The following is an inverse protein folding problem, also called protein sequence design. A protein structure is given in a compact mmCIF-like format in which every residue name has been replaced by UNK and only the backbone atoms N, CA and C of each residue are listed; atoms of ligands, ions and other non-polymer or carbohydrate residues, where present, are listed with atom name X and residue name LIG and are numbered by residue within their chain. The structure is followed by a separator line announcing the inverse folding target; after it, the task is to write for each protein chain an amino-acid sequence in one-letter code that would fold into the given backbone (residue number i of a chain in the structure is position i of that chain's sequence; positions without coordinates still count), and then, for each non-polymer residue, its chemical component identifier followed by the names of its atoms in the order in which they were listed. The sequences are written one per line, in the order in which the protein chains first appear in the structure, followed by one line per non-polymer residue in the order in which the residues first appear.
data_IF_576486107165
#
_entry.id   IF_576486107165
#
_cell.length_a   1.000
_cell.length_b   1.000
_cell.length_c   1.000
_cell.angle_alpha   90.00
_cell.angle_beta   90.00
_cell.angle_gamma   90.00
#
_symmetry.space_group_name_H-M   'P 1'
#
loop_
_entity.id
_entity.type
_entity.pdbx_description
1 polymer ?
#
# COMPACT_ATOMS: atom_id res chain seq x y z
N UNK A 1 -3.71 22.33 3.45
CA UNK A 1 -3.03 22.42 2.04
C UNK A 1 -2.48 20.90 2.20
N UNK A 2 -3.33 20.09 1.48
CA UNK A 2 -3.32 19.02 1.06
C UNK A 2 -2.15 18.85 -0.20
N UNK A 3 -0.88 18.47 0.00
CA UNK A 3 -0.32 18.45 -1.34
C UNK A 3 -0.50 17.53 -2.36
N UNK A 4 0.17 17.91 -3.26
CA UNK A 4 0.53 17.29 -4.61
C UNK A 4 0.01 15.69 -5.33
N UNK A 5 -0.68 15.24 -6.05
CA UNK A 5 -0.37 14.16 -7.17
C UNK A 5 -1.95 13.26 -7.01
N UNK A 6 -2.47 13.20 -8.23
CA UNK A 6 -3.69 12.32 -8.23
C UNK A 6 -3.37 11.18 -7.78
N UNK A 7 -3.92 10.74 -6.49
CA UNK A 7 -4.06 9.16 -6.24
C UNK A 7 -4.77 8.17 -7.69
N UNK A 8 -3.72 7.00 -7.72
CA UNK A 8 -4.22 6.14 -8.44
C UNK A 8 -5.55 5.79 -8.21
N UNK A 9 -6.48 5.18 -6.79
CA UNK A 9 -7.27 5.08 -6.64
C UNK A 9 -7.80 5.80 -5.18
N UNK A 10 -9.12 5.87 -4.94
CA UNK A 10 -9.56 6.33 -3.34
C UNK A 10 -8.79 5.82 -2.73
N UNK A 11 -8.05 6.68 -1.85
CA UNK A 11 -7.21 6.62 -0.38
C UNK A 11 -8.23 5.54 0.88
N UNK A 12 -7.77 4.63 1.68
CA UNK A 12 -8.07 4.21 2.68
C UNK A 12 -8.93 4.95 3.89
N UNK A 13 -10.22 5.20 4.04
CA UNK A 13 -10.90 6.11 4.66
C UNK A 13 -10.58 6.08 5.87
N UNK A 14 -10.45 7.16 6.78
CA UNK A 14 -10.40 6.85 8.22
C UNK A 14 -11.25 5.78 9.23
N UNK A 15 -12.77 6.04 8.51
CA UNK A 15 -13.79 4.92 9.01
C UNK A 15 -13.42 3.66 8.52
N UNK A 16 -13.02 3.33 8.13
CA UNK A 16 -12.59 1.72 7.46
C UNK A 16 -13.62 1.34 6.51
N UNK A 17 -14.73 1.95 5.88
CA UNK A 17 -15.87 1.61 5.25
C UNK A 17 -15.64 1.32 3.78
N UNK A 18 -14.10 1.54 2.98
CA UNK A 18 -13.65 1.59 2.05
C UNK A 18 -12.73 0.58 1.87
N UNK A 19 -12.62 0.10 2.96
CA UNK A 19 -11.53 -1.31 2.66
C UNK A 19 -11.11 -1.99 1.99
N UNK A 20 -12.58 -2.92 1.77
CA UNK A 20 -12.57 -3.96 0.72
C UNK A 20 -12.04 -3.79 -0.68
N UNK A 21 -12.79 -2.42 -1.19
CA UNK A 21 -12.57 -2.04 -2.48
C UNK A 21 -11.21 -1.87 -2.49
N UNK A 22 -10.58 -1.16 -1.26
CA UNK A 22 -9.01 -0.20 -1.52
C UNK A 22 -8.40 -1.92 -1.63
N UNK A 23 -8.73 -2.59 -0.98
CA UNK A 23 -7.55 -3.47 -0.97
C UNK A 23 -7.47 -4.16 -2.11
N UNK A 24 -8.56 -4.54 -2.99
CA UNK A 24 -8.88 -5.02 -4.53
C UNK A 24 -8.00 -3.59 -5.35
N UNK A 25 -8.15 -2.68 -4.99
CA UNK A 25 -7.52 -1.41 -6.29
C UNK A 25 -5.82 -1.33 -5.46
N UNK A 26 -5.56 -1.73 -4.78
CA UNK A 26 -4.09 -2.08 -4.40
C UNK A 26 -3.14 -2.96 -5.28
N UNK A 27 -4.24 -4.55 -5.14
CA UNK A 27 -3.93 -5.45 -5.53
C UNK A 27 -3.46 -5.34 -6.95
N UNK A 28 -4.65 -5.13 -7.69
CA UNK A 28 -4.89 -4.87 -8.99
C UNK A 28 -3.79 -3.50 -9.64
N UNK A 29 -3.23 -2.55 -8.72
CA UNK A 29 -2.55 -2.03 -9.57
C UNK A 29 -0.51 -2.89 -8.85
N UNK A 30 -1.05 -3.01 -8.13
CA UNK A 30 0.41 -4.16 -7.45
C UNK A 30 0.64 -5.26 -8.59
N UNK A 31 -0.70 -5.95 -9.15
CA UNK A 31 -0.59 -6.64 -10.09
C UNK A 31 0.20 -6.12 -11.54
N UNK A 32 -0.48 -4.93 -11.60
CA UNK A 32 -0.31 -4.47 -12.95
C UNK A 32 1.39 -3.75 -13.35
N UNK A 33 1.75 -3.94 -12.24
CA UNK A 33 3.51 -3.21 -12.38
C UNK A 33 4.10 -4.65 -11.66
N UNK A 34 3.66 -5.75 -11.66
CA UNK A 34 4.32 -6.94 -11.25
C UNK A 34 5.40 -6.89 -10.13
N UNK A 35 4.47 -6.31 -8.84
CA UNK A 35 4.58 -6.40 -7.59
C UNK A 35 3.97 -6.73 -7.11
N UNK A 36 3.26 -7.86 -7.00
CA UNK A 36 2.12 -8.22 -6.05
C UNK A 36 2.91 -9.14 -5.13
N UNK A 37 4.13 -9.88 -5.42
CA UNK A 37 4.33 -10.30 -4.95
C UNK A 37 5.09 -10.58 -3.45
N UNK A 38 5.41 -8.40 -2.95
CA UNK A 38 5.51 -7.84 -2.48
C UNK A 38 4.38 -7.86 -0.70
N UNK A 39 3.33 -7.99 -1.79
CA UNK A 39 2.49 -8.50 0.02
C UNK A 39 1.91 -9.87 -0.09
N UNK A 40 2.67 -10.79 -1.08
CA UNK A 40 2.32 -12.39 -0.91
C UNK A 40 3.13 -13.12 0.18
N UNK A 41 3.47 -13.91 0.81
CA UNK A 41 3.89 -15.08 1.33
C UNK A 41 4.29 -15.83 0.26
N UNK A 42 5.60 -15.42 -0.21
CA UNK A 42 6.15 -15.96 -1.29
C UNK A 42 7.57 -16.35 -0.54
N UNK A 43 7.99 -17.91 0.03
CA UNK A 43 8.99 -18.01 0.63
C UNK A 43 10.44 -18.08 -0.29
N UNK A 44 9.84 -18.38 -1.50
CA UNK A 44 11.31 -18.87 -2.39
C UNK A 44 11.60 -18.03 -3.06
N UNK A 45 10.99 -17.35 -3.07
CA UNK A 45 11.57 -15.63 -4.07
C UNK A 45 11.89 -14.51 -3.15
N UNK A 46 12.70 -14.07 -2.38
CA UNK A 46 12.41 -13.38 -1.73
C UNK A 46 12.85 -11.64 -2.46
N UNK A 47 11.49 -11.22 -2.01
CA UNK A 47 12.13 -9.64 -2.82
C UNK A 47 12.85 -8.47 -2.25
N UNK A 48 13.31 -8.32 -3.19
CA UNK A 48 14.46 -6.74 -2.38
C UNK A 48 14.01 -6.16 -2.45
N UNK A 49 14.52 -5.74 -1.25
CA UNK A 49 14.35 -3.99 -0.31
C UNK A 49 13.48 -3.06 -1.53
N UNK A 50 14.68 -3.01 -2.34
CA UNK A 50 14.17 -1.55 -3.06
C UNK A 50 12.54 -1.95 -3.65
N UNK A 51 12.08 -3.11 -3.68
CA UNK A 51 10.57 -3.62 -4.46
C UNK A 51 9.37 -3.15 -3.35
N UNK A 52 9.97 -3.75 -2.09
CA UNK A 52 9.64 -3.76 -0.56
C UNK A 52 9.38 -2.25 -0.71
N UNK A 53 10.30 -1.25 -0.39
CA UNK A 53 10.24 -0.16 -0.05
C UNK A 53 8.84 0.38 -0.84
N UNK A 54 9.16 0.60 -2.52
CA UNK A 54 8.45 1.02 -3.38
C UNK A 54 6.86 1.05 -3.12
N UNK A 55 6.80 -0.82 -2.73
CA UNK A 55 5.16 -0.50 -2.45
C UNK A 55 5.04 -0.56 -0.93
N UNK A 56 5.83 -0.11 -0.54
CA UNK A 56 5.13 0.56 1.11
C UNK A 56 5.28 1.72 0.76
N UNK A 57 6.11 2.88 0.05
CA UNK A 57 5.67 4.01 -0.05
C UNK A 57 4.01 4.33 -0.70
N UNK A 58 4.34 3.53 -1.53
CA UNK A 58 2.82 3.46 -2.50
C UNK A 58 1.64 3.35 -2.01
N UNK A 59 1.16 1.86 -0.49
CA UNK A 59 0.24 1.69 -0.59
C UNK A 59 0.07 3.36 1.10
N UNK A 60 0.96 3.45 1.75
CA UNK A 60 1.06 4.51 2.37
C UNK A 60 0.43 5.72 1.73
N UNK A 61 0.63 6.22 0.52
CA UNK A 61 0.04 7.17 0.19
C UNK A 61 -1.20 7.24 -0.76
N UNK A 62 -1.62 5.87 -0.21
CA UNK A 62 -3.08 5.44 -0.91
C UNK A 62 -3.68 5.51 0.86
N UNK A 63 -3.54 5.89 1.79
CA UNK A 63 -3.76 5.45 3.09
C UNK A 63 -3.96 6.97 3.33
N UNK A 64 -5.34 7.35 4.39
CA UNK A 64 -5.63 8.84 4.89
C UNK A 64 -4.52 9.22 5.75
N UNK A 65 -3.88 10.45 6.06
CA UNK A 65 -2.71 10.88 7.13
C UNK A 65 -2.98 10.21 8.19
N UNK A 66 -4.45 10.21 8.60
CA UNK A 66 -4.97 10.30 9.98
C UNK A 66 -4.03 8.54 10.68
N UNK A 67 -4.58 7.95 9.53
CA UNK A 67 -4.25 6.05 9.20
C UNK A 67 -2.88 6.28 9.47
N UNK A 68 -2.05 6.89 8.23
CA UNK A 68 -0.51 6.79 8.39
C UNK A 68 0.33 7.12 9.33
N UNK A 69 0.00 8.55 10.67
CA UNK A 69 0.71 8.31 11.79
C UNK A 69 0.65 6.97 12.75
N UNK A 70 -0.89 6.29 12.55
CA UNK A 70 -0.87 4.55 13.28
C UNK A 70 0.38 3.64 12.67
N UNK A 71 0.12 3.43 11.43
CA UNK A 71 1.18 2.96 10.18
C UNK A 71 2.67 2.98 9.88
N UNK A 72 3.13 4.20 10.46
CA UNK A 72 4.30 4.78 10.72
C UNK A 72 5.64 4.48 10.80
N UNK A 73 5.54 3.30 12.12
CA UNK A 73 6.34 2.18 12.37
C UNK A 73 5.94 0.75 11.71
N UNK A 74 5.41 0.54 10.53
CA UNK A 74 5.24 -0.70 10.01
C UNK A 74 6.10 -0.03 8.34
N UNK A 75 7.24 -1.42 8.68
CA UNK A 75 8.33 -1.64 7.44
C UNK A 75 7.51 -2.68 7.00
N UNK A 76 6.69 -3.95 6.91
CA UNK A 76 7.02 -4.43 6.35
C UNK A 76 5.25 -4.28 5.63
N UNK A 77 4.68 -4.10 4.39
CA UNK A 77 3.50 -3.82 3.19
C UNK A 77 2.88 -4.66 4.14
N UNK A 78 3.24 -5.93 4.43
CA UNK A 78 2.17 -7.03 4.61
C UNK A 78 1.45 -6.59 6.18
N UNK A 79 2.05 -6.09 7.08
CA UNK A 79 2.02 -5.71 7.96
C UNK A 79 0.64 -4.40 7.99
N UNK A 80 0.46 -4.23 7.02
CA UNK A 80 -0.31 -2.81 6.71
C UNK A 80 -1.72 -3.29 6.52
#
# INVERSE_FOLDING_TARGET
MSNLNKLDFTALEVSGKNYLKWVQDVKLHLTAKNLRLAIEEETDNPIGEAKTATVMIFIRRHIHDILQTKYLAKEDPRAL
#
